data_IF_490102957050
#
_entry.id   IF_490102957050
#
_cell.length_a   1.000
_cell.length_b   1.000
_cell.length_c   1.000
_cell.angle_alpha   90.00
_cell.angle_beta   90.00
_cell.angle_gamma   90.00
#
_symmetry.space_group_name_H-M   'P 1'
#
loop_
_entity.id
_entity.type
_entity.pdbx_description
1 polymer ?
#
# COMPACT_ATOMS: atom_id res chain seq x y z
N UNK A 1 -58.35 -29.73 5.80
CA UNK A 1 -58.48 -30.22 7.18
C UNK A 1 -57.16 -29.61 8.34
N UNK A 2 -57.74 -28.83 9.21
CA UNK A 2 -57.12 -28.06 10.32
C UNK A 2 -55.70 -27.67 10.24
N UNK A 3 -55.79 -26.00 10.37
CA UNK A 3 -56.17 -25.03 11.30
C UNK A 3 -55.38 -25.54 12.52
N UNK A 4 -54.53 -24.26 13.27
CA UNK A 4 -54.52 -24.29 14.66
C UNK A 4 -52.55 -24.25 15.05
N UNK A 5 -52.43 -22.42 15.26
CA UNK A 5 -52.71 -21.68 16.40
C UNK A 5 -52.11 -20.39 16.31
N UNK A 6 -52.28 -18.99 16.45
CA UNK A 6 -51.60 -18.32 17.17
C UNK A 6 -51.23 -18.49 18.52
N UNK A 7 -49.90 -17.99 18.80
CA UNK A 7 -49.59 -17.37 19.97
C UNK A 7 -48.96 -15.97 19.97
N UNK A 8 -48.99 -14.65 20.37
CA UNK A 8 -49.27 -13.78 20.68
C UNK A 8 -48.57 -13.14 22.08
N UNK A 9 -47.27 -12.98 22.43
CA UNK A 9 -47.03 -12.69 24.05
C UNK A 9 -45.84 -11.41 23.67
N UNK A 10 -46.10 -10.30 23.31
CA UNK A 10 -46.18 -9.18 24.51
C UNK A 10 -44.69 -8.55 24.92
N UNK A 11 -44.88 -6.99 24.93
CA UNK A 11 -43.81 -6.18 25.16
C UNK A 11 -43.57 -5.99 26.39
N UNK A 12 -42.52 -5.45 26.81
CA UNK A 12 -42.49 -5.03 28.27
C UNK A 12 -41.00 -4.18 27.91
N UNK A 13 -41.56 -2.30 28.39
CA UNK A 13 -40.98 -1.59 28.39
C UNK A 13 -40.45 -1.13 29.69
N UNK A 14 -39.28 -0.62 29.71
CA UNK A 14 -38.58 -0.13 31.31
C UNK A 14 -37.90 0.79 30.93
N UNK A 15 -38.95 1.99 31.46
CA UNK A 15 -38.72 3.83 31.80
C UNK A 15 -37.85 3.67 32.86
N UNK A 16 -36.33 4.44 33.43
CA UNK A 16 -36.34 4.33 34.22
C UNK A 16 -35.84 5.96 34.15
N UNK A 17 -36.48 7.10 35.23
CA UNK A 17 -36.54 8.44 35.11
C UNK A 17 -35.13 8.94 35.68
N UNK A 18 -35.10 10.09 35.05
CA UNK A 18 -33.79 11.36 35.56
C UNK A 18 -33.64 11.54 37.06
N UNK A 19 -33.11 11.98 37.38
CA UNK A 19 -32.67 12.68 38.77
C UNK A 19 -32.24 13.63 38.82
N UNK A 20 -32.57 14.85 38.63
CA UNK A 20 -31.69 16.30 38.85
C UNK A 20 -31.11 16.34 40.42
N UNK A 21 -29.56 16.64 40.50
CA UNK A 21 -29.28 17.07 41.96
C UNK A 21 -28.88 18.75 41.63
N UNK A 22 -29.39 19.57 42.18
CA UNK A 22 -28.61 21.02 42.71
C UNK A 22 -28.69 20.97 43.29
N UNK A 23 -27.21 21.66 43.51
CA UNK A 23 -26.31 21.26 45.13
C UNK A 23 -25.92 22.77 45.17
N UNK A 24 -26.19 24.14 45.58
CA UNK A 24 -25.47 25.18 45.44
C UNK A 24 -24.21 25.93 46.96
N UNK A 25 -23.63 26.41 46.61
CA UNK A 25 -23.42 27.57 47.47
C UNK A 25 -22.19 27.35 48.15
N UNK A 26 -20.96 28.29 48.13
CA UNK A 26 -20.39 28.64 49.30
C UNK A 26 -18.63 29.64 48.76
N UNK A 27 -18.99 30.78 48.75
CA UNK A 27 -17.98 32.09 48.38
C UNK A 27 -17.17 32.22 49.40
N UNK A 28 -15.97 32.25 48.98
CA UNK A 28 -15.01 33.30 50.07
C UNK A 28 -13.80 33.87 49.21
N UNK A 29 -13.62 35.26 49.26
CA UNK A 29 -12.46 36.13 48.63
C UNK A 29 -11.36 36.23 49.32
N UNK A 30 -9.85 35.91 48.38
CA UNK A 30 -9.38 37.98 48.41
C UNK A 30 -8.24 37.57 47.17
N UNK A 31 -7.87 38.57 47.16
CA UNK A 31 -5.92 39.40 46.83
C UNK A 31 -5.34 38.00 46.02
N UNK A 32 -4.97 38.87 44.92
CA UNK A 32 -4.20 39.91 44.56
C UNK A 32 -2.85 39.76 44.04
N UNK A 33 -2.45 39.83 43.25
CA UNK A 33 -1.29 40.79 42.47
C UNK A 33 -0.99 40.37 41.14
N UNK A 34 -1.05 41.66 40.36
CA UNK A 34 -0.60 42.05 38.89
C UNK A 34 1.00 41.57 38.67
N UNK A 35 1.16 41.13 37.23
CA UNK A 35 2.48 41.62 36.59
C UNK A 35 2.30 40.50 35.55
N UNK A 36 2.52 41.36 34.14
CA UNK A 36 3.00 42.13 32.96
C UNK A 36 2.92 40.87 32.00
N UNK A 37 2.39 41.42 30.97
CA UNK A 37 2.54 40.91 29.68
C UNK A 37 4.13 41.23 29.00
N UNK A 38 4.76 40.61 28.62
CA UNK A 38 6.09 40.68 27.59
C UNK A 38 5.64 39.92 26.56
N UNK A 39 5.39 40.34 25.19
CA UNK A 39 5.76 40.46 23.91
C UNK A 39 7.14 40.29 23.94
N UNK A 40 7.21 39.19 22.72
CA UNK A 40 8.94 39.06 22.19
C UNK A 40 8.84 38.58 21.05
N UNK A 41 9.48 39.93 20.29
CA UNK A 41 9.33 40.52 19.37
C UNK A 41 10.04 39.40 17.80
N UNK A 42 10.04 39.04 17.04
CA UNK A 42 10.75 38.45 16.17
C UNK A 42 11.66 39.49 15.88
N UNK A 43 12.97 38.55 15.19
CA UNK A 43 14.21 39.35 15.19
C UNK A 43 14.84 38.37 13.87
N UNK A 44 14.92 38.91 12.63
CA UNK A 44 15.66 38.24 11.69
C UNK A 44 17.12 39.10 12.34
N UNK A 45 18.33 38.20 11.93
CA UNK A 45 18.97 38.64 11.24
C UNK A 45 19.88 37.72 10.50
N UNK A 46 19.86 37.60 9.30
CA UNK A 46 21.86 38.51 8.16
C UNK A 46 22.78 37.25 8.63
N UNK A 47 23.01 37.08 7.34
CA UNK A 47 23.96 36.61 7.08
C UNK A 47 25.37 36.87 7.51
N UNK A 48 26.69 35.77 7.89
CA UNK A 48 27.74 36.23 7.52
C UNK A 48 28.78 34.98 6.38
N UNK A 49 29.13 35.85 5.58
CA UNK A 49 30.21 34.99 4.44
C UNK A 49 31.46 35.18 5.29
N UNK A 50 32.36 33.69 5.48
CA UNK A 50 33.01 33.61 5.27
C UNK A 50 34.03 32.54 5.05
N UNK A 51 34.73 32.93 3.70
CA UNK A 51 36.02 31.68 2.94
C UNK A 51 36.24 30.57 3.10
N UNK A 52 36.53 29.84 2.23
CA UNK A 52 37.46 28.96 1.12
C UNK A 52 38.22 28.02 2.37
N UNK A 53 38.16 26.57 2.51
CA UNK A 53 39.72 26.03 1.93
C UNK A 53 39.03 24.87 1.06
N UNK A 54 39.09 24.16 0.15
CA UNK A 54 39.46 22.89 -0.90
C UNK A 54 39.77 22.13 -0.42
N UNK A 55 39.23 21.00 -0.58
CA UNK A 55 39.82 20.10 -0.30
C UNK A 55 38.78 18.77 -1.29
N UNK A 56 39.12 17.96 -2.48
CA UNK A 56 38.69 17.39 -3.71
C UNK A 56 37.94 16.16 -3.21
N UNK A 57 37.04 15.88 -2.72
CA UNK A 57 36.46 14.55 -2.71
C UNK A 57 35.31 14.37 -3.74
N UNK A 58 35.72 13.66 -5.08
CA UNK A 58 34.59 13.25 -5.60
C UNK A 58 33.83 12.12 -5.18
N UNK A 59 32.78 13.02 -4.65
CA UNK A 59 31.21 11.58 -4.50
C UNK A 59 30.45 11.55 -6.39
N UNK A 60 31.14 10.64 -6.66
CA UNK A 60 30.46 10.30 -7.77
C UNK A 60 28.45 9.81 -7.18
N UNK A 61 28.02 10.59 -7.43
CA UNK A 61 26.77 9.92 -6.95
C UNK A 61 26.33 9.33 -8.77
N UNK A 62 26.06 8.26 -8.67
CA UNK A 62 26.28 7.19 -9.57
C UNK A 62 24.66 7.51 -10.35
N UNK A 63 24.99 8.36 -11.29
CA UNK A 63 23.19 7.85 -12.30
C UNK A 63 23.04 6.62 -12.46
N UNK A 64 22.07 6.21 -12.13
CA UNK A 64 21.06 5.44 -11.99
C UNK A 64 20.94 5.11 -13.51
N UNK A 65 21.70 3.98 -14.28
CA UNK A 65 21.61 3.67 -15.26
C UNK A 65 20.07 2.79 -15.09
N UNK A 66 19.30 2.65 -16.24
CA UNK A 66 17.86 2.39 -16.80
C UNK A 66 18.56 0.33 -16.95
N UNK A 67 19.03 -0.44 -16.20
CA UNK A 67 19.07 -1.59 -16.97
C UNK A 67 18.70 -2.77 -15.02
N UNK A 68 17.52 -2.89 -15.23
CA UNK A 68 16.91 -4.16 -14.24
C UNK A 68 15.76 -4.30 -15.20
N UNK A 69 16.00 -4.91 -16.48
CA UNK A 69 15.10 -5.95 -17.04
C UNK A 69 15.61 -7.23 -16.64
N UNK A 70 14.72 -7.81 -16.37
CA UNK A 70 14.95 -9.48 -16.11
C UNK A 70 14.56 -9.91 -17.58
N UNK A 71 15.66 -10.28 -18.08
CA UNK A 71 15.31 -11.45 -19.30
C UNK A 71 15.48 -12.66 -18.92
N UNK A 72 14.28 -13.04 -17.92
CA UNK A 72 14.48 -14.34 -17.03
C UNK A 72 12.74 -14.29 -17.41
N UNK A 73 11.96 -15.70 -17.55
CA UNK A 73 11.28 -16.47 -17.70
C UNK A 73 10.62 -15.94 -16.17
N UNK A 74 9.30 -15.01 -16.23
CA UNK A 74 8.90 -14.87 -14.88
C UNK A 74 8.19 -15.91 -14.46
N UNK A 75 8.25 -16.01 -13.00
CA UNK A 75 7.92 -16.93 -12.48
C UNK A 75 6.31 -17.67 -12.21
N UNK A 76 5.73 -18.46 -12.38
CA UNK A 76 4.23 -18.63 -12.44
C UNK A 76 3.45 -19.92 -11.46
N UNK A 77 2.77 -19.48 -10.72
CA UNK A 77 2.20 -20.87 -9.99
C UNK A 77 2.00 -22.10 -10.82
N UNK A 78 2.08 -22.18 -12.20
CA UNK A 78 2.10 -23.53 -12.42
C UNK A 78 3.47 -24.12 -12.36
N UNK A 79 4.51 -23.29 -12.44
CA UNK A 79 5.94 -23.90 -12.38
C UNK A 79 6.20 -25.10 -11.41
N UNK A 80 6.88 -26.20 -11.96
CA UNK A 80 7.71 -27.24 -11.38
C UNK A 80 8.58 -27.43 -10.34
N UNK A 81 9.11 -27.28 -8.88
CA UNK A 81 9.90 -26.99 -8.82
C UNK A 81 10.56 -28.50 -7.68
N UNK A 82 10.92 -29.52 -8.43
CA UNK A 82 10.74 -31.02 -7.72
C UNK A 82 11.20 -30.90 -6.33
N UNK A 83 12.13 -30.02 -5.66
CA UNK A 83 13.17 -29.63 -4.88
C UNK A 83 12.39 -29.19 -3.20
N UNK A 84 11.04 -28.56 -3.81
CA UNK A 84 10.39 -28.05 -2.67
C UNK A 84 9.67 -29.14 -1.75
N UNK A 85 9.38 -30.37 -2.71
CA UNK A 85 8.81 -31.04 -2.60
C UNK A 85 8.60 -31.54 -0.79
N UNK A 86 7.52 -31.58 -0.12
CA UNK A 86 7.28 -31.99 1.55
C UNK A 86 7.86 -30.76 2.51
N UNK A 87 8.38 -29.09 2.24
CA UNK A 87 8.39 -28.43 2.46
C UNK A 87 7.55 -27.43 3.80
N UNK A 88 7.77 -27.26 4.55
CA UNK A 88 6.73 -26.55 5.68
C UNK A 88 7.45 -24.86 4.77
N UNK A 89 6.31 -24.32 4.17
CA UNK A 89 6.39 -22.66 4.27
C UNK A 89 5.27 -22.01 4.65
N UNK A 90 5.36 -21.20 5.71
CA UNK A 90 4.93 -20.09 5.72
C UNK A 90 4.41 -18.50 5.90
N UNK A 91 3.75 -18.13 5.17
CA UNK A 91 3.62 -16.39 4.78
C UNK A 91 2.94 -15.64 5.92
N UNK A 92 3.17 -14.29 5.90
CA UNK A 92 2.45 -13.26 6.54
C UNK A 92 2.21 -11.99 5.44
N UNK A 93 0.87 -11.98 5.06
CA UNK A 93 0.47 -10.79 4.37
C UNK A 93 0.41 -9.61 5.08
N UNK A 94 0.10 -8.28 4.69
CA UNK A 94 -0.08 -7.36 5.61
C UNK A 94 -1.67 -7.27 5.69
N UNK A 95 -2.06 -7.62 4.91
CA UNK A 95 -3.99 -8.14 5.03
C UNK A 95 -4.32 -9.24 3.92
N UNK A 96 -5.36 -9.77 4.16
CA UNK A 96 -6.01 -10.64 2.81
C UNK A 96 -7.45 -9.96 2.77
N UNK A 97 -7.80 -9.12 2.84
CA UNK A 97 -8.87 -8.17 2.20
C UNK A 97 -8.57 -7.89 1.20
N UNK A 98 -7.56 -7.38 0.64
CA UNK A 98 -7.73 -6.65 -0.41
C UNK A 98 -7.69 -7.72 -2.24
N UNK A 99 -8.14 -7.29 -3.29
CA UNK A 99 -8.28 -8.13 -4.04
C UNK A 99 -6.54 -8.76 -4.83
N UNK A 100 -5.79 -7.15 -4.61
CA UNK A 100 -3.99 -7.57 -5.01
C UNK A 100 -3.91 -9.15 -3.82
N UNK A 101 -3.82 -8.59 -2.63
CA UNK A 101 -3.32 -9.88 -1.84
C UNK A 101 -3.95 -11.05 -1.94
N UNK A 102 -5.00 -11.09 -2.07
CA UNK A 102 -6.11 -12.48 -1.95
C UNK A 102 -5.48 -13.05 -3.66
N UNK A 103 -5.21 -12.34 -4.55
CA UNK A 103 -4.22 -13.21 -5.57
C UNK A 103 -3.21 -14.05 -5.24
N UNK A 104 -2.44 -12.81 -4.57
CA UNK A 104 -1.21 -13.52 -3.79
C UNK A 104 -1.09 -14.76 -3.32
N UNK A 105 -1.96 -14.53 -2.55
CA UNK A 105 -2.52 -16.03 -2.13
C UNK A 105 -3.09 -17.36 -2.23
N UNK A 106 -3.58 -16.92 -3.09
CA UNK A 106 -4.34 -17.90 -4.20
C UNK A 106 -3.40 -18.98 -5.06
N UNK A 107 -2.45 -18.25 -6.03
CA UNK A 107 -1.22 -18.09 -6.19
C UNK A 107 -0.48 -19.36 -5.78
N UNK A 108 -0.23 -18.77 -4.93
CA UNK A 108 0.82 -19.42 -3.82
C UNK A 108 0.61 -20.69 -3.29
N UNK A 109 -0.71 -21.07 -2.75
CA UNK A 109 -1.52 -21.75 -2.72
C UNK A 109 -1.61 -23.13 -3.82
N UNK A 110 -1.99 -22.61 -4.96
CA UNK A 110 -1.65 -23.16 -6.39
C UNK A 110 -0.43 -24.04 -6.41
N UNK A 111 0.62 -22.55 -6.51
CA UNK A 111 1.81 -23.24 -6.42
C UNK A 111 2.11 -24.37 -5.05
N UNK A 112 2.01 -24.20 -4.16
CA UNK A 112 2.51 -25.02 -3.31
C UNK A 112 1.66 -26.64 -3.36
N UNK A 113 0.85 -26.09 -3.90
CA UNK A 113 -0.37 -27.39 -3.79
C UNK A 113 0.75 -28.24 -5.29
N UNK A 114 0.79 -27.63 -6.59
CA UNK A 114 1.30 -28.33 -7.27
C UNK A 114 3.21 -28.62 -6.73
N UNK A 115 3.74 -28.19 -6.32
CA UNK A 115 5.18 -28.77 -5.83
C UNK A 115 5.27 -29.10 -4.29
N UNK A 116 3.72 -30.21 -3.95
CA UNK A 116 4.20 -30.35 -2.60
C UNK A 116 4.40 -30.22 -1.53
N UNK A 117 4.12 -28.59 -1.17
CA UNK A 117 5.15 -27.70 -0.42
C UNK A 117 3.63 -27.77 0.75
N UNK A 118 3.73 -27.85 2.11
CA UNK A 118 2.92 -27.67 3.36
C UNK A 118 2.81 -26.36 3.01
N UNK A 119 2.09 -25.68 3.37
CA UNK A 119 2.00 -23.65 2.90
C UNK A 119 0.81 -22.93 3.84
N UNK A 120 0.79 -22.53 4.81
CA UNK A 120 0.28 -22.04 5.43
C UNK A 120 0.45 -20.66 5.67
N UNK A 121 -0.84 -19.26 5.19
CA UNK A 121 -0.88 -17.98 5.57
C UNK A 121 -1.63 -17.60 6.23
N UNK A 122 -1.05 -16.34 7.06
CA UNK A 122 -1.76 -15.70 7.76
C UNK A 122 -2.16 -14.18 7.37
N UNK A 123 -3.30 -13.46 8.23
CA UNK A 123 -3.74 -12.19 7.66
C UNK A 123 -2.72 -11.16 8.52
N UNK A 124 -2.06 -10.45 8.25
CA UNK A 124 -1.58 -9.45 9.06
C UNK A 124 -2.59 -8.76 9.92
N UNK A 125 -3.71 -8.05 9.13
CA UNK A 125 -4.74 -7.34 9.63
C UNK A 125 -4.29 -5.86 9.97
N UNK A 126 -3.34 -5.35 9.10
CA UNK A 126 -2.64 -4.14 8.58
C UNK A 126 -2.12 -3.88 10.30
N UNK A 127 -1.44 -4.77 10.60
CA UNK A 127 -0.40 -4.41 11.81
C UNK A 127 0.52 -5.20 11.90
N UNK A 128 1.97 -4.34 11.84
CA UNK A 128 3.15 -5.30 12.46
C UNK A 128 3.57 -6.21 13.48
N UNK A 129 2.93 -5.75 14.45
CA UNK A 129 3.19 -6.13 15.79
C UNK A 129 2.23 -8.18 15.34
N UNK A 130 1.27 -8.09 14.81
CA UNK A 130 0.27 -9.18 14.65
C UNK A 130 1.43 -9.80 13.62
N UNK A 131 2.01 -9.47 12.74
CA UNK A 131 3.04 -10.15 11.83
C UNK A 131 4.15 -10.49 12.36
N UNK A 132 4.67 -10.01 13.50
CA UNK A 132 5.77 -10.24 14.12
C UNK A 132 5.55 -11.97 14.85
N UNK A 133 3.93 -11.66 15.89
CA UNK A 133 3.33 -12.62 16.51
C UNK A 133 3.83 -14.09 15.29
N UNK A 134 3.12 -13.68 14.45
CA UNK A 134 2.65 -14.67 12.98
C UNK A 134 3.74 -15.26 13.06
N UNK A 135 5.44 -14.51 12.83
CA UNK A 135 6.28 -14.62 12.49
C UNK A 135 6.83 -15.86 13.38
N UNK A 136 7.08 -15.47 14.89
CA UNK A 136 7.39 -16.13 16.30
C UNK A 136 6.61 -17.66 16.17
N UNK A 137 5.27 -17.32 15.65
CA UNK A 137 4.29 -19.16 15.26
C UNK A 137 4.84 -19.61 14.64
N UNK A 138 5.18 -19.58 13.03
CA UNK A 138 5.45 -20.17 12.34
C UNK A 138 6.94 -20.96 12.68
N UNK A 139 7.88 -19.65 13.37
CA UNK A 139 8.96 -20.38 14.18
C UNK A 139 9.26 -21.57 15.24
N UNK A 140 8.07 -21.43 15.75
CA UNK A 140 7.73 -22.43 16.51
C UNK A 140 6.63 -23.91 15.95
N UNK A 141 6.38 -23.60 14.85
CA UNK A 141 5.63 -24.64 14.55
C UNK A 141 7.08 -25.30 13.01
N UNK A 142 8.12 -24.76 13.57
CA UNK A 142 9.81 -25.94 12.57
C UNK A 142 9.04 -24.96 10.82
N UNK A 143 9.00 -24.12 10.83
CA UNK A 143 9.29 -24.01 9.53
C UNK A 143 9.81 -24.08 7.95
N UNK A 144 10.82 -24.44 6.94
CA UNK A 144 11.94 -24.30 6.24
C UNK A 144 12.44 -22.89 5.69
N UNK A 145 11.29 -22.12 5.80
CA UNK A 145 11.23 -20.58 5.23
C UNK A 145 10.21 -19.72 5.43
N UNK A 146 10.17 -18.82 5.52
CA UNK A 146 9.42 -17.24 5.89
C UNK A 146 9.03 -16.60 4.87
N UNK A 147 7.38 -17.10 4.04
CA UNK A 147 7.29 -15.08 3.00
C UNK A 147 7.13 -13.84 4.07
N UNK A 148 7.08 -12.94 3.89
CA UNK A 148 7.05 -11.45 3.91
C UNK A 148 6.74 -10.67 3.18
N UNK A 149 5.35 -10.15 3.78
CA UNK A 149 3.99 -9.25 2.76
C UNK A 149 4.55 -8.09 3.73
N UNK A 150 5.52 -6.93 4.38
CA UNK A 150 5.25 -6.44 5.28
C UNK A 150 4.07 -5.44 5.45
N UNK A 151 3.99 -5.04 5.93
CA UNK A 151 2.53 -3.76 6.62
C UNK A 151 3.37 -2.31 6.33
N UNK A 152 5.13 -2.41 7.32
CA UNK A 152 5.45 -1.12 7.52
C UNK A 152 6.80 -1.59 7.59
N UNK A 153 7.69 -0.98 6.19
CA UNK A 153 9.36 -1.04 6.16
C UNK A 153 10.25 -1.00 7.30
N UNK A 154 9.97 -0.19 8.24
CA UNK A 154 10.64 -0.20 9.44
C UNK A 154 10.50 -0.82 10.78
N UNK A 155 9.06 -1.11 10.91
CA UNK A 155 8.90 -1.60 12.01
C UNK A 155 8.18 -3.89 12.22
N UNK A 156 8.11 -4.33 10.73
CA UNK A 156 8.53 -5.33 10.00
C UNK A 156 9.81 -6.09 10.33
N UNK A 157 10.68 -5.25 10.30
CA UNK A 157 12.57 -5.35 10.59
C UNK A 157 12.20 -6.31 11.78
N UNK A 158 11.36 -6.24 12.50
CA UNK A 158 11.20 -7.08 14.04
C UNK A 158 11.18 -8.86 13.20
N UNK A 159 10.37 -8.62 12.58
CA UNK A 159 9.75 -10.33 11.78
C UNK A 159 11.29 -11.10 10.88
N UNK A 160 11.93 -9.74 10.30
CA UNK A 160 13.46 -10.72 9.60
C UNK A 160 13.96 -10.81 10.70
N UNK A 161 14.54 -10.01 11.34
CA UNK A 161 15.28 -9.89 12.82
C UNK A 161 15.42 -11.95 13.86
N UNK A 162 13.61 -11.93 13.99
CA UNK A 162 13.50 -12.84 14.25
C UNK A 162 13.43 -14.25 13.70
N UNK A 163 13.42 -14.54 12.34
CA UNK A 163 13.64 -15.42 11.54
C UNK A 163 15.24 -15.48 11.70
N UNK A 164 15.58 -14.96 11.46
CA UNK A 164 17.26 -14.96 11.08
C UNK A 164 18.38 -15.33 12.69
N UNK A 165 17.53 -14.94 13.64
CA UNK A 165 17.93 -15.16 14.67
C UNK A 165 17.54 -16.76 14.94
N UNK A 166 16.27 -17.51 14.43
CA UNK A 166 15.96 -18.70 14.45
C UNK A 166 16.92 -19.51 13.35
N UNK A 167 17.54 -18.83 12.65
CA UNK A 167 18.49 -19.50 11.36
C UNK A 167 17.23 -19.91 10.08
N UNK A 168 16.04 -19.42 9.55
CA UNK A 168 15.04 -19.89 8.84
C UNK A 168 15.00 -18.46 7.89
N UNK A 169 15.31 -19.06 6.52
CA UNK A 169 15.62 -17.90 5.66
C UNK A 169 13.87 -17.51 5.34
N UNK A 170 13.91 -15.52 5.41
CA UNK A 170 13.12 -15.21 5.15
C UNK A 170 13.06 -14.39 3.85
N UNK A 171 11.99 -14.26 2.94
CA UNK A 171 11.69 -13.53 1.79
C UNK A 171 10.39 -12.64 1.93
N UNK A 172 10.97 -11.81 1.47
CA UNK A 172 9.87 -10.12 1.13
C UNK A 172 9.33 -10.39 0.18
N UNK A 173 8.43 -9.88 -0.31
CA UNK A 173 7.16 -10.08 -1.17
C UNK A 173 6.76 -8.58 -1.79
N UNK A 174 6.17 -8.68 -2.55
CA UNK A 174 5.68 -7.31 -3.03
C UNK A 174 5.90 -5.92 -2.33
N UNK A 175 6.41 -5.62 -0.96
CA UNK A 175 6.53 -4.29 -0.43
C UNK A 175 7.51 -4.83 0.19
N UNK A 176 8.26 -3.97 0.73
CA UNK A 176 9.98 -4.21 0.98
C UNK A 176 9.93 -3.37 2.61
N UNK A 177 11.15 -4.56 3.30
CA UNK A 177 11.24 -4.05 4.99
C UNK A 177 12.83 -3.58 4.66
N UNK A 178 12.98 -2.78 5.90
CA UNK A 178 14.32 -1.95 5.57
C UNK A 178 15.26 -2.56 6.64
N UNK A 179 15.82 -3.76 6.02
CA UNK A 179 16.87 -5.03 7.06
C UNK A 179 17.56 -5.64 5.78
N UNK A 180 18.60 -5.30 6.20
CA UNK A 180 19.78 -5.75 5.13
C UNK A 180 20.10 -7.54 5.33
N UNK A 181 19.72 -7.77 6.49
CA UNK A 181 19.53 -9.44 7.13
C UNK A 181 18.57 -9.99 5.69
N UNK A 182 17.29 -9.46 5.49
CA UNK A 182 16.58 -10.08 4.99
C UNK A 182 17.18 -11.56 3.54
N UNK A 183 16.77 -12.34 3.34
CA UNK A 183 17.17 -13.33 2.71
C UNK A 183 17.27 -12.81 1.44
N UNK A 184 16.14 -12.54 0.57
CA UNK A 184 15.75 -12.41 -0.70
C UNK A 184 14.40 -11.56 -0.61
N UNK A 185 14.57 -10.78 -1.82
CA UNK A 185 13.17 -9.94 -2.72
C UNK A 185 12.28 -10.56 -3.61
N UNK A 186 11.07 -10.38 -3.80
CA UNK A 186 10.25 -10.74 -5.45
C UNK A 186 9.33 -9.71 -5.37
N UNK A 187 9.55 -8.48 -6.34
CA UNK A 187 8.45 -7.50 -6.27
C UNK A 187 8.63 -6.78 -7.40
N UNK A 188 8.24 -5.32 -7.52
CA UNK A 188 7.86 -4.43 -8.62
C UNK A 188 8.55 -3.23 -7.98
N UNK A 189 9.32 -2.24 -9.08
CA UNK A 189 10.10 -1.09 -8.88
C UNK A 189 8.76 -0.02 -8.27
N UNK A 190 8.46 0.11 -7.20
CA UNK A 190 7.14 1.04 -7.00
C UNK A 190 6.92 2.65 -7.47
N UNK A 191 8.73 3.41 -7.03
CA UNK A 191 8.85 4.92 -7.88
C UNK A 191 8.62 4.74 -9.07
N UNK A 192 9.07 3.56 -9.89
CA UNK A 192 9.03 3.70 -11.58
C UNK A 192 6.94 3.80 -11.82
N UNK A 193 6.17 3.20 -10.56
CA UNK A 193 4.88 2.72 -10.82
C UNK A 193 4.48 4.50 -11.08
N UNK A 194 4.73 5.04 -9.66
CA UNK A 194 4.83 6.48 -9.59
C UNK A 194 4.58 7.53 -10.41
N UNK A 195 6.10 7.10 -11.28
CA UNK A 195 6.24 7.83 -12.32
C UNK A 195 5.57 7.59 -13.72
N UNK A 196 5.56 6.40 -13.78
CA UNK A 196 4.59 6.22 -14.90
C UNK A 196 2.88 6.34 -15.35
N UNK A 197 2.08 6.30 -13.63
CA UNK A 197 1.06 6.42 -13.65
C UNK A 197 0.60 8.10 -13.76
N UNK A 198 1.37 9.24 -13.43
CA UNK A 198 2.16 10.18 -13.02
C UNK A 198 2.47 10.93 -15.03
N UNK A 199 3.00 10.54 -15.56
CA UNK A 199 3.48 10.31 -17.15
C UNK A 199 2.13 10.22 -17.86
N UNK A 200 1.37 9.56 -17.38
CA UNK A 200 0.10 8.97 -18.09
C UNK A 200 -1.05 9.86 -18.00
N UNK A 201 -1.01 10.34 -16.67
CA UNK A 201 -2.16 11.27 -16.40
C UNK A 201 -1.92 12.60 -16.83
N UNK A 202 -0.56 12.89 -16.93
CA UNK A 202 -0.20 14.27 -17.98
C UNK A 202 -0.25 14.17 -19.69
N UNK A 203 -0.05 13.31 -20.17
CA UNK A 203 -0.26 13.03 -21.79
C UNK A 203 -2.00 12.90 -21.58
N UNK A 204 -2.80 12.29 -20.63
CA UNK A 204 -4.64 12.00 -21.15
C UNK A 204 -4.75 13.14 -21.07
N UNK A 205 -4.18 14.82 -20.01
CA UNK A 205 -4.84 15.81 -19.40
C UNK A 205 -4.56 16.59 -20.97
N UNK A 206 -3.25 16.13 -21.43
CA UNK A 206 -2.61 17.09 -22.74
C UNK A 206 -2.88 18.50 -22.16
N UNK A 207 -2.25 19.00 -20.79
CA UNK A 207 -2.73 20.23 -20.73
C UNK A 207 -1.36 20.37 -19.89
N UNK A 208 -0.51 21.66 -19.76
CA UNK A 208 0.61 22.22 -19.10
C UNK A 208 0.28 22.59 -17.49
N UNK A 209 -1.31 23.07 -17.08
CA UNK A 209 -1.31 23.17 -15.90
C UNK A 209 -2.81 22.62 -15.62
N UNK A 210 -2.94 21.91 -14.48
CA UNK A 210 -3.95 21.36 -13.59
C UNK A 210 -3.95 21.30 -12.00
N UNK A 211 -5.48 20.79 -11.84
CA UNK A 211 -5.00 20.11 -10.09
C UNK A 211 -4.93 18.77 -9.97
N UNK A 212 -4.52 18.27 -9.44
CA UNK A 212 -4.62 17.05 -9.01
C UNK A 212 -5.18 16.90 -7.41
N UNK A 213 -5.62 15.65 -7.01
CA UNK A 213 -5.37 15.11 -5.46
C UNK A 213 -5.05 13.77 -5.56
N UNK A 214 -4.03 13.69 -4.59
CA UNK A 214 -3.54 12.18 -3.92
C UNK A 214 -3.66 11.29 -3.40
N UNK A 215 -4.32 10.63 -3.48
CA UNK A 215 -4.88 9.20 -2.82
C UNK A 215 -3.77 8.08 -2.37
N UNK A 216 -2.91 8.54 -0.73
CA UNK A 216 -1.63 7.64 -0.66
C UNK A 216 -2.56 6.28 0.04
N UNK A 217 -1.82 4.81 0.02
CA UNK A 217 -1.28 3.85 0.55
C UNK A 217 -1.16 3.85 2.14
N UNK A 218 -1.27 2.81 2.76
CA UNK A 218 -0.86 2.79 4.57
C UNK A 218 0.63 3.88 4.65
N UNK A 219 0.46 5.06 5.31
CA UNK A 219 1.96 5.70 5.61
C UNK A 219 2.86 4.47 6.45
N UNK A 220 4.29 4.43 5.56
CA UNK A 220 4.98 3.69 6.04
C UNK A 220 5.32 2.57 5.49
N UNK A 221 4.65 2.07 4.38
CA UNK A 221 4.43 0.90 3.76
C UNK A 221 5.74 1.33 2.56
N UNK A 222 6.22 0.27 1.98
CA UNK A 222 7.44 1.08 1.33
C UNK A 222 6.74 1.27 -0.21
N UNK A 223 5.22 0.39 -0.74
CA UNK A 223 5.14 0.40 -1.85
C UNK A 223 4.58 2.15 -1.92
N UNK A 224 3.78 2.66 -0.59
CA UNK A 224 3.06 4.22 -0.53
C UNK A 224 4.45 5.02 -0.60
N UNK A 225 5.26 5.17 0.13
CA UNK A 225 6.71 5.47 0.03
C UNK A 225 7.04 5.87 -1.05
N UNK A 226 7.68 4.64 -2.17
CA UNK A 226 7.91 4.83 -3.27
C UNK A 226 7.15 4.99 -4.29
N UNK A 227 5.71 5.36 -4.32
CA UNK A 227 4.88 5.37 -5.74
C UNK A 227 4.33 7.12 -5.21
N UNK A 228 5.00 7.59 -4.41
CA UNK A 228 4.56 9.29 -4.21
C UNK A 228 6.07 9.33 -4.47
N UNK A 229 7.17 9.11 -4.23
CA UNK A 229 8.70 9.63 -4.70
C UNK A 229 8.19 9.66 -5.98
N UNK A 230 7.81 8.68 -7.01
CA UNK A 230 7.82 8.43 -8.26
C UNK A 230 6.90 9.47 -8.93
N UNK A 231 6.22 9.80 -7.90
CA UNK A 231 4.87 10.88 -8.70
C UNK A 231 5.63 12.21 -8.78
N UNK A 232 6.21 12.45 -7.15
CA UNK A 232 6.77 13.71 -6.93
C UNK A 232 8.79 13.48 -8.04
N UNK A 233 8.70 12.75 -8.28
CA UNK A 233 9.51 12.96 -9.57
C UNK A 233 9.26 13.69 -10.64
N UNK A 234 7.97 13.10 -11.20
CA UNK A 234 7.33 13.47 -12.56
C UNK A 234 7.10 14.87 -12.14
N UNK A 235 6.28 15.56 -11.27
CA UNK A 235 6.09 16.71 -10.95
C UNK A 235 7.12 17.93 -10.74
N UNK A 236 8.60 17.42 -10.85
CA UNK A 236 9.20 18.56 -10.64
C UNK A 236 9.13 18.97 -11.92
N UNK A 237 9.66 18.43 -12.87
CA UNK A 237 9.00 18.87 -14.65
C UNK A 237 8.50 19.63 -14.75
N UNK A 238 6.82 19.34 -14.30
CA UNK A 238 5.56 19.98 -14.13
C UNK A 238 5.21 21.03 -13.10
N UNK A 239 6.01 21.92 -12.94
CA UNK A 239 5.75 23.29 -11.68
C UNK A 239 3.83 23.69 -11.77
N UNK A 240 3.91 23.69 -13.06
CA UNK A 240 2.16 24.05 -13.33
C UNK A 240 1.28 23.30 -12.55
N UNK A 241 1.26 22.02 -12.07
CA UNK A 241 0.46 21.11 -11.82
C UNK A 241 0.48 21.10 -10.46
N UNK A 242 -0.39 20.76 -9.97
CA UNK A 242 -0.65 21.50 -7.93
C UNK A 242 -1.39 20.15 -7.20
N UNK A 243 -0.80 19.64 -6.36
CA UNK A 243 -0.83 18.82 -5.30
C UNK A 243 -2.61 19.93 -4.60
N UNK A 244 -3.47 20.11 -5.00
CA UNK A 244 -4.81 20.48 -4.29
C UNK A 244 -4.56 19.91 -2.77
N UNK A 245 -4.86 18.64 -2.81
CA UNK A 245 -4.87 17.58 -1.75
C UNK A 245 -4.24 15.96 -1.80
N UNK A 246 -3.76 15.55 -0.59
CA UNK A 246 -2.89 14.60 -0.20
C UNK A 246 -3.60 13.57 0.77
N UNK A 247 -3.47 12.48 0.76
CA UNK A 247 -3.73 11.90 1.90
C UNK A 247 -4.04 10.14 1.72
N UNK A 248 -4.00 9.80 2.84
CA UNK A 248 -3.84 8.15 2.84
C UNK A 248 -5.28 7.50 3.05
N UNK A 249 -5.73 6.50 2.62
CA UNK A 249 -6.70 5.41 2.47
C UNK A 249 -6.69 4.38 2.33
N UNK A 250 -5.30 4.37 3.28
CA UNK A 250 -5.22 2.75 3.36
C UNK A 250 -5.19 1.45 2.83
N UNK A 251 -5.01 2.02 1.18
CA UNK A 251 -5.37 1.10 0.24
C UNK A 251 -6.99 0.50 0.16
N UNK A 252 -7.90 1.21 0.83
CA UNK A 252 -9.60 0.39 1.14
C UNK A 252 -10.25 1.60 -0.09
N UNK A 253 -11.49 1.01 -0.65
CA UNK A 253 -11.82 1.88 -1.94
C UNK A 253 -12.70 2.17 -0.41
N UNK A 254 -13.45 2.26 0.24
CA UNK A 254 -14.43 2.87 1.08
C UNK A 254 -13.36 4.05 1.74
N UNK A 255 -12.21 3.88 2.21
CA UNK A 255 -12.22 4.85 2.87
C UNK A 255 -11.87 6.24 2.09
N UNK A 256 -11.01 5.86 0.50
CA UNK A 256 -10.78 6.44 -0.46
C UNK A 256 -12.57 7.02 -0.75
N UNK A 257 -13.26 6.42 -1.19
CA UNK A 257 -14.47 6.98 -1.71
C UNK A 257 -15.15 8.46 -0.63
N UNK A 258 -14.86 7.94 0.61
CA UNK A 258 -15.13 8.72 1.59
C UNK A 258 -14.29 10.17 1.54
N UNK A 259 -13.14 9.80 1.51
CA UNK A 259 -11.81 10.88 1.40
C UNK A 259 -12.28 12.06 0.40
N UNK A 260 -12.56 11.49 -1.12
CA UNK A 260 -13.03 12.31 -2.17
C UNK A 260 -14.00 12.54 -2.02
N UNK A 261 -15.21 12.28 -1.09
CA UNK A 261 -16.77 13.05 -0.52
C UNK A 261 -16.30 14.33 -0.32
N UNK A 262 -14.94 13.95 0.95
CA UNK A 262 -14.71 15.35 1.34
C UNK A 262 -13.96 16.58 0.42
N UNK A 263 -13.21 16.35 0.13
CA UNK A 263 -11.96 16.81 -1.02
C UNK A 263 -13.05 17.27 -2.30
N UNK A 264 -14.26 16.95 -3.07
CA UNK A 264 -15.43 17.52 -3.58
C UNK A 264 -15.86 18.70 -2.86
N UNK A 265 -16.17 18.16 -1.68
CA UNK A 265 -17.07 19.20 -0.95
C UNK A 265 -16.05 20.52 -1.26
N UNK A 266 -14.56 20.45 -0.18
CA UNK A 266 -13.65 21.54 -0.30
C UNK A 266 -13.29 22.05 -1.56
N UNK A 267 -13.02 21.31 -2.85
CA UNK A 267 -12.30 21.93 -3.53
C UNK A 267 -13.36 22.46 -4.88
N UNK A 268 -14.48 21.26 -4.41
CA UNK A 268 -15.28 21.06 -6.08
C UNK A 268 -14.77 21.36 -7.46
N UNK A 269 -15.20 21.85 -8.08
CA UNK A 269 -14.69 22.08 -9.52
C UNK A 269 -13.33 22.23 -10.52
N UNK A 270 -12.52 22.97 -8.65
CA UNK A 270 -10.69 22.74 -8.91
C UNK A 270 -10.02 21.73 -9.04
N UNK A 271 -10.41 20.92 -8.83
CA UNK A 271 -10.12 19.28 -8.89
C UNK A 271 -10.18 18.89 -10.63
N UNK A 272 -9.18 18.63 -11.51
CA UNK A 272 -8.86 18.06 -12.73
C UNK A 272 -8.76 16.79 -12.61
N UNK A 273 -8.01 16.02 -11.65
CA UNK A 273 -7.81 14.51 -11.93
C UNK A 273 -7.53 13.60 -10.46
N UNK A 274 -7.74 12.93 -10.22
CA UNK A 274 -7.06 11.46 -9.45
C UNK A 274 -6.36 10.95 -9.65
N UNK A 275 -5.07 10.84 -8.87
CA UNK A 275 -4.12 9.85 -8.92
C UNK A 275 -3.90 9.42 -7.61
N UNK A 276 -4.20 7.22 -8.10
CA UNK A 276 -4.08 6.82 -6.63
C UNK A 276 -3.50 5.98 -6.55
N UNK A 277 -2.71 5.36 -5.29
CA UNK A 277 -1.50 4.91 -5.67
C UNK A 277 -2.29 3.70 -5.57
N UNK A 278 -3.02 2.80 -5.64
CA UNK A 278 -3.49 1.67 -5.94
C UNK A 278 -5.19 2.00 -6.90
N UNK A 279 -5.92 0.62 -6.91
CA UNK A 279 -6.72 0.74 -8.02
C UNK A 279 -8.19 0.70 -7.23
N UNK A 280 -8.35 0.14 -5.81
CA UNK A 280 -9.31 0.11 -5.05
C UNK A 280 -9.51 1.40 -4.43
N UNK A 281 -8.56 2.48 -4.34
CA UNK A 281 -8.63 3.23 -4.04
C UNK A 281 -9.20 4.63 -5.04
N UNK A 282 -8.62 4.05 -6.43
CA UNK A 282 -8.83 5.07 -7.74
C UNK A 282 -10.49 4.87 -7.97
N UNK A 283 -11.06 3.39 -7.82
CA UNK A 283 -12.37 2.82 -7.82
C UNK A 283 -13.31 3.62 -6.81
N UNK A 284 -12.95 3.68 -5.12
CA UNK A 284 -13.22 5.01 -4.35
C UNK A 284 -14.09 5.82 -4.54
N UNK A 285 -12.71 6.78 -5.17
CA UNK A 285 -12.88 8.08 -5.65
C UNK A 285 -13.63 8.11 -7.12
N UNK A 286 -13.64 7.53 -7.92
CA UNK A 286 -14.24 7.33 -9.15
C UNK A 286 -15.99 6.80 -8.39
N UNK A 287 -16.12 5.73 -7.49
CA UNK A 287 -18.06 5.89 -6.97
C UNK A 287 -18.22 7.42 -6.18
N UNK A 288 -17.44 8.51 -5.42
CA UNK A 288 -18.03 9.82 -4.83
C UNK A 288 -18.18 10.89 -6.03
N UNK A 289 -17.17 10.52 -6.83
CA UNK A 289 -17.25 11.59 -8.36
C UNK A 289 -18.49 11.24 -8.90
N UNK A 290 -19.43 9.96 -9.10
CA UNK A 290 -20.13 9.48 -10.09
C UNK A 290 -21.28 10.01 -9.37
N UNK A 291 -21.38 10.05 -8.11
CA UNK A 291 -22.31 9.96 -6.93
C UNK A 291 -22.19 11.88 -7.12
N UNK A 292 -21.50 12.59 -6.82
CA UNK A 292 -21.27 14.36 -7.14
C UNK A 292 -21.70 14.57 -8.52
N UNK A 293 -22.06 13.33 -9.65
CA UNK A 293 -22.62 13.78 -11.04
C UNK A 293 -21.11 14.38 -11.74
N UNK A 294 -20.00 14.59 -11.47
CA UNK A 294 -18.97 14.90 -11.68
C UNK A 294 -18.09 13.66 -12.79
N UNK A 295 -17.38 14.20 -13.56
CA UNK A 295 -16.39 14.04 -14.83
C UNK A 295 -15.17 14.18 -14.33
N UNK A 296 -14.76 13.35 -13.22
CA UNK A 296 -13.45 13.71 -12.98
C UNK A 296 -12.18 12.67 -13.17
N UNK A 297 -11.24 12.42 -14.89
CA UNK A 297 -10.41 11.43 -14.73
C UNK A 297 -9.48 10.95 -13.85
N UNK A 298 -9.40 9.14 -12.85
CA UNK A 298 -8.84 8.57 -12.20
C UNK A 298 -8.05 7.70 -12.71
N UNK A 299 -6.66 7.31 -12.57
CA UNK A 299 -5.60 6.35 -12.39
C UNK A 299 -5.33 5.43 -11.07
N UNK A 300 -5.13 4.15 -11.81
CA UNK A 300 -4.76 3.18 -10.57
C UNK A 300 -3.45 2.47 -10.69
N UNK A 301 -3.06 1.86 -9.75
CA UNK A 301 -2.44 0.55 -9.81
C UNK A 301 -3.04 -0.88 -9.36
N UNK A 302 -2.33 -1.69 -9.75
CA UNK A 302 -2.61 -3.18 -9.59
C UNK A 302 -3.17 -4.15 -11.09
N UNK A 303 -3.92 -3.50 -11.47
CA UNK A 303 -4.62 -4.36 -12.74
C UNK A 303 -5.65 -5.06 -12.11
N UNK A 304 -6.37 -5.13 -11.09
CA UNK A 304 -7.78 -5.66 -10.48
C UNK A 304 -8.71 -5.67 -11.54
N UNK A 305 -9.82 -6.29 -11.24
CA UNK A 305 -10.52 -6.85 -12.33
C UNK A 305 -11.57 -5.83 -12.87
N UNK A 306 -11.74 -5.49 -11.43
CA UNK A 306 -13.18 -3.70 -11.39
C UNK A 306 -12.09 -2.63 -12.21
N UNK A 307 -10.99 -2.68 -12.34
CA UNK A 307 -10.31 -1.27 -12.42
C UNK A 307 -10.12 -1.53 -14.01
N UNK A 308 -9.72 -3.09 -14.56
CA UNK A 308 -9.45 -3.30 -16.02
C UNK A 308 -11.13 -3.17 -16.71
N UNK A 309 -11.96 -3.32 -16.25
CA UNK A 309 -13.55 -3.67 -16.44
C UNK A 309 -13.58 -1.82 -16.70
N UNK A 310 -13.55 -1.16 -15.45
CA UNK A 310 -13.12 0.52 -15.70
C UNK A 310 -12.85 1.08 -16.58
N UNK A 311 -11.28 0.67 -16.90
CA UNK A 311 -10.59 1.09 -18.20
C UNK A 311 -11.01 0.84 -19.18
N UNK A 312 -11.79 -0.31 -19.69
CA UNK A 312 -12.81 -0.89 -20.85
C UNK A 312 -13.89 -0.06 -20.65
N UNK A 313 -14.59 0.58 -20.08
CA UNK A 313 -15.68 1.14 -20.13
C UNK A 313 -15.30 2.86 -20.00
N UNK A 314 -14.62 3.10 -19.75
CA UNK A 314 -14.27 4.44 -19.85
C UNK A 314 -14.14 5.45 -18.16
N UNK A 315 -14.44 4.37 -17.05
CA UNK A 315 -14.60 4.73 -16.07
C UNK A 315 -13.20 5.05 -15.35
N UNK A 316 -12.26 4.85 -15.92
CA UNK A 316 -10.58 4.85 -15.15
C UNK A 316 -10.21 4.85 -16.54
N UNK A 317 -8.80 6.53 -16.60
CA UNK A 317 -8.26 6.40 -17.56
C UNK A 317 -7.22 5.57 -18.25
N UNK A 318 -6.52 4.23 -17.36
CA UNK A 318 -5.56 3.83 -16.95
C UNK A 318 -5.54 2.92 -15.86
N UNK A 319 -4.92 2.18 -15.67
CA UNK A 319 -4.57 1.51 -14.26
C UNK A 319 -2.72 0.41 -14.24
N UNK A 320 -2.25 0.37 -13.74
CA UNK A 320 -0.51 0.14 -14.05
C UNK A 320 -0.79 -1.01 -13.26
N UNK A 321 -0.53 -2.23 -13.98
CA UNK A 321 -0.77 -3.61 -14.11
C UNK A 321 0.57 -3.84 -12.83
N UNK A 322 0.18 -4.69 -11.89
CA UNK A 322 1.50 -5.41 -10.88
C UNK A 322 0.82 -6.79 -11.16
N UNK A 323 2.04 -7.61 -11.13
CA UNK A 323 1.72 -8.82 -11.46
C UNK A 323 1.85 -9.70 -10.14
N UNK A 324 0.82 -9.94 -9.49
CA UNK A 324 0.85 -10.87 -7.91
C UNK A 324 1.36 -11.99 -8.23
N UNK A 325 0.87 -12.80 -8.87
CA UNK A 325 1.32 -14.23 -9.05
C UNK A 325 2.62 -14.30 -9.59
N UNK A 326 3.87 -13.60 -10.27
CA UNK A 326 4.82 -13.58 -10.43
C UNK A 326 6.02 -13.28 -9.40
N UNK A 327 5.14 -12.41 -8.68
CA UNK A 327 5.96 -11.76 -7.39
C UNK A 327 6.06 -12.96 -6.46
N UNK A 328 4.52 -13.64 -5.83
CA UNK A 328 4.64 -14.41 -4.95
C UNK A 328 5.40 -15.76 -5.34
N UNK A 329 5.83 -16.38 -6.67
CA UNK A 329 5.42 -17.77 -7.58
C UNK A 329 7.12 -17.26 -7.27
N UNK A 330 7.89 -16.14 -7.72
CA UNK A 330 9.50 -16.41 -7.68
C UNK A 330 9.63 -16.02 -6.03
N UNK A 331 9.04 -15.27 -5.24
CA UNK A 331 9.31 -15.54 -3.80
C UNK A 331 9.48 -16.65 -2.93
N UNK A 332 8.45 -17.68 -3.33
CA UNK A 332 8.66 -19.00 -3.13
C UNK A 332 9.80 -19.82 -3.79
N UNK A 333 9.98 -19.28 -5.34
CA UNK A 333 11.14 -20.01 -5.48
C UNK A 333 12.28 -19.84 -5.10
N UNK A 334 12.80 -18.48 -4.41
CA UNK A 334 13.68 -17.75 -3.93
C UNK A 334 13.62 -18.43 -2.80
N UNK A 335 12.89 -18.82 -1.97
CA UNK A 335 12.85 -19.65 -0.78
C UNK A 335 13.28 -20.86 -0.47
N UNK A 336 12.58 -21.66 -1.73
CA UNK A 336 13.28 -22.96 -1.90
C UNK A 336 14.68 -23.01 -1.81
N UNK A 337 15.28 -21.78 -3.00
CA UNK A 337 16.79 -22.00 -3.17
C UNK A 337 17.51 -21.74 -1.75
N UNK A 338 16.97 -20.77 -1.26
CA UNK A 338 17.82 -20.64 0.15
C UNK A 338 18.02 -21.37 1.00
N UNK A 339 16.58 -22.41 0.84
CA UNK A 339 16.61 -23.48 2.00
C UNK A 339 18.00 -24.31 1.37
N UNK A 340 17.76 -24.29 -0.16
CA UNK A 340 18.16 -26.04 -0.25
C UNK A 340 20.60 -25.26 -0.29
N UNK A 341 20.53 -24.12 -0.33
CA UNK A 341 21.73 -23.62 -0.11
C UNK A 341 22.28 -23.23 -1.62
N UNK A 342 21.42 -22.85 -2.47
CA UNK A 342 20.95 -22.56 -3.86
C UNK A 342 22.23 -21.24 -4.03
N UNK A 343 22.25 -21.12 -5.24
CA UNK A 343 22.48 -19.33 -5.64
C UNK A 343 20.98 -19.08 -6.62
N UNK A 344 20.93 -17.71 -5.63
CA UNK A 344 19.78 -17.06 -6.25
C UNK A 344 19.98 -15.38 -6.48
N UNK A 345 19.38 -14.36 -6.99
CA UNK A 345 19.66 -12.78 -7.11
C UNK A 345 18.65 -13.01 -5.90
N UNK A 346 19.52 -12.00 -5.02
CA UNK A 346 18.93 -10.82 -3.61
C UNK A 346 17.64 -10.63 -4.04
N UNK A 347 17.19 -9.81 -5.30
CA UNK A 347 16.16 -9.03 -5.10
C UNK A 347 15.86 -9.95 -7.11
N UNK A 348 14.50 -10.13 -7.01
CA UNK A 348 14.21 -10.30 -8.50
C UNK A 348 12.90 -8.89 -8.55
N UNK A 349 13.10 -8.63 -9.42
CA UNK A 349 12.41 -7.34 -10.13
C UNK A 349 10.79 -7.59 -12.05
N UNK A 350 9.65 -7.40 -11.11
CA UNK A 350 8.93 -7.86 -11.84
C UNK A 350 8.29 -6.57 -12.53
N UNK A 351 8.57 -6.26 -13.60
CA UNK A 351 7.83 -5.03 -14.56
C UNK A 351 6.27 -5.08 -14.14
N UNK A 352 6.25 -3.42 -14.30
CA UNK A 352 4.94 -3.19 -14.19
C UNK A 352 4.36 -2.90 -16.03
N UNK A 353 2.95 -3.19 -15.81
CA UNK A 353 2.39 -3.01 -17.59
C UNK A 353 1.31 -2.04 -17.45
N UNK A 354 1.57 -0.86 -17.98
CA UNK A 354 0.29 0.04 -18.17
C UNK A 354 -1.30 -0.48 -19.37
N UNK A 355 -2.13 -0.66 -18.12
CA UNK A 355 -3.51 -1.10 -18.92
C UNK A 355 -4.04 -0.02 -19.05
N UNK A 356 -4.50 0.13 -20.69
CA UNK A 356 -5.08 1.33 -21.14
C UNK A 356 -6.51 1.13 -22.02
N UNK A 357 -7.04 1.84 -22.36
CA UNK A 357 -8.73 1.65 -23.39
C UNK A 357 -8.06 0.60 -24.37
N UNK A 358 -6.90 0.67 -24.90
CA UNK A 358 -6.43 0.19 -25.84
C UNK A 358 -6.06 -1.93 -25.98
N UNK A 359 -5.96 -1.84 -24.61
CA UNK A 359 -5.05 -3.22 -24.18
C UNK A 359 -5.56 -3.77 -22.93
N UNK A 360 -6.75 -3.60 -22.72
CA UNK A 360 -7.29 -3.68 -21.79
C UNK A 360 -7.99 -5.09 -21.73
N UNK A 361 -8.58 -5.73 -22.96
CA UNK A 361 -8.91 -6.99 -23.06
C UNK A 361 -7.82 -8.16 -22.97
N UNK A 362 -6.38 -7.81 -22.86
CA UNK A 362 -5.45 -8.81 -23.01
C UNK A 362 -5.17 -8.98 -21.38
N UNK A 363 -5.85 -8.27 -20.61
CA UNK A 363 -5.82 -8.32 -18.69
C UNK A 363 -7.26 -8.83 -18.43
N UNK A 364 -8.31 -8.77 -19.27
CA UNK A 364 -9.62 -9.27 -18.66
C UNK A 364 -10.15 -10.57 -18.03
N UNK A 365 -8.74 -11.65 -18.51
CA UNK A 365 -8.58 -12.92 -18.08
C UNK A 365 -7.60 -13.15 -17.79
N UNK A 366 -6.59 -12.51 -17.40
CA UNK A 366 -5.42 -12.73 -16.84
C UNK A 366 -5.09 -13.19 -15.06
N UNK A 367 -6.63 -13.18 -14.78
CA UNK A 367 -6.71 -13.67 -13.34
C UNK A 367 -8.34 -14.80 -13.02
#
# INVERSE_FOLDING_TARGET
MKLGSLKKCMAVGLVIAMSLGVGACGNTQQAGDSAETKSVAVASTQAVASSASSEDGENKVGKGEDTASSTGKVASPDDVVPEAKGMKIGATYYTLQTEFCMRMDNAAKKWAKNNGVNYKSYDGNNDAATQLDQVETMIADGVDAIILNPQDADACSACVNAAVKAGIPIVGVNTMVNNDKLTGYCGSQDVSAGEEIMKYMIQYMNKDAFNIVVIEGPMGQSAQLQRIEGINNVLRDYPKIQILAQNTANWSRSEAMTLMETWITTHGDKIDAVVAENDEMALGAREAIEAAGMDIPCIGIDGITDAVSAVGNGKMIASDFQNAEGQISGALETAVKAVKGEKFEKEEWIPFEMITPKNYKDYQNRY
#
